data_IF_597230363712
#
_entry.id   IF_597230363712
#
_cell.length_a   1.000
_cell.length_b   1.000
_cell.length_c   1.000
_cell.angle_alpha   90.00
_cell.angle_beta   90.00
_cell.angle_gamma   90.00
#
_symmetry.space_group_name_H-M   'P 1'
#
loop_
_entity.id
_entity.type
_entity.pdbx_description
1 polymer ?
#
# COMPACT_ATOMS: atom_id res chain seq x y z
N UNK A 1 6.92 -22.61 7.22
CA UNK A 1 5.81 -22.15 5.85
C UNK A 1 6.74 -21.53 5.18
N UNK A 2 6.66 -22.72 3.78
CA UNK A 2 7.06 -22.33 2.50
C UNK A 2 7.07 -20.56 1.78
N UNK A 3 8.72 -19.94 1.74
CA UNK A 3 8.15 -18.44 1.43
C UNK A 3 7.60 -18.13 0.40
N UNK A 4 7.03 -19.06 -0.52
CA UNK A 4 5.41 -18.35 -1.30
C UNK A 4 3.90 -18.11 -0.44
N UNK A 5 4.21 -18.83 0.47
CA UNK A 5 2.54 -18.82 1.33
C UNK A 5 2.91 -17.29 2.08
N UNK A 6 4.19 -16.98 2.65
CA UNK A 6 4.30 -15.77 3.13
C UNK A 6 4.11 -14.39 2.03
N UNK A 7 4.70 -14.82 0.92
CA UNK A 7 4.02 -13.44 -0.42
C UNK A 7 3.04 -13.51 -0.46
N UNK A 8 2.60 -14.55 -0.89
CA UNK A 8 1.01 -14.73 -0.71
C UNK A 8 -0.35 -14.15 -0.13
N UNK A 9 0.20 -14.14 1.25
CA UNK A 9 -0.07 -13.24 2.20
C UNK A 9 -0.36 -11.92 2.42
N UNK A 10 1.37 -11.73 2.37
CA UNK A 10 1.90 -10.20 2.64
C UNK A 10 0.89 -9.48 1.16
N UNK A 11 1.13 -10.19 -0.37
CA UNK A 11 0.03 -8.99 -1.05
C UNK A 11 -1.46 -9.14 -1.26
N UNK A 12 -1.72 -10.24 -0.17
CA UNK A 12 -3.56 -10.02 0.07
C UNK A 12 -3.31 -9.05 1.01
N UNK A 13 -2.96 -8.90 2.15
CA UNK A 13 -2.78 -8.13 3.12
C UNK A 13 -2.96 -6.59 2.98
N UNK A 14 -1.50 -6.44 1.58
CA UNK A 14 -1.66 -4.86 1.03
C UNK A 14 -2.60 -4.88 0.22
N UNK A 15 -3.59 -5.29 -0.56
CA UNK A 15 -4.39 -5.74 -1.44
C UNK A 15 -5.68 -5.13 -0.12
N UNK A 16 -5.81 -5.75 0.87
CA UNK A 16 -6.92 -5.35 1.87
C UNK A 16 -6.33 -3.77 2.59
N UNK A 17 -5.58 -3.56 2.72
CA UNK A 17 -4.81 -2.43 3.55
C UNK A 17 -5.33 -1.13 2.32
N UNK A 18 -5.18 -1.50 0.89
CA UNK A 18 -4.97 -0.44 -0.31
C UNK A 18 -6.54 -0.24 -0.35
N UNK A 19 -7.54 -1.29 -0.68
CA UNK A 19 -8.93 -0.69 -0.61
C UNK A 19 -9.26 -0.46 0.84
N UNK A 20 -8.84 -0.36 1.95
CA UNK A 20 -9.19 -0.06 3.07
C UNK A 20 -8.67 1.95 2.95
N UNK A 21 -7.84 1.89 2.61
CA UNK A 21 -7.19 3.43 2.30
C UNK A 21 -7.97 3.65 1.07
N UNK A 22 -8.25 3.20 0.36
CA UNK A 22 -9.38 4.01 -1.01
C UNK A 22 -10.33 4.20 -0.53
N UNK A 23 -11.10 3.24 0.54
CA UNK A 23 -12.48 3.49 0.88
C UNK A 23 -12.32 4.88 2.23
N UNK A 24 -11.60 4.61 3.11
CA UNK A 24 -11.52 5.59 4.37
C UNK A 24 -11.23 7.32 3.32
N UNK A 25 -10.36 7.42 2.50
CA UNK A 25 -9.59 8.32 2.36
C UNK A 25 -8.30 8.46 3.33
N UNK A 26 -7.82 7.42 4.31
CA UNK A 26 -6.92 7.67 4.81
C UNK A 26 -5.68 6.71 4.06
N UNK A 27 -4.64 7.38 3.67
CA UNK A 27 -3.43 6.53 3.55
C UNK A 27 -2.39 6.12 4.58
N UNK A 28 -1.32 5.49 4.56
CA UNK A 28 -0.92 4.96 6.01
C UNK A 28 0.76 5.35 5.04
N UNK A 29 1.33 6.23 5.45
CA UNK A 29 2.89 6.88 4.93
C UNK A 29 4.13 6.08 5.52
N UNK A 30 3.60 5.61 6.81
CA UNK A 30 4.98 4.66 7.24
C UNK A 30 4.75 4.72 8.84
N UNK A 31 5.83 3.81 9.53
CA UNK A 31 5.39 3.84 11.12
C UNK A 31 6.12 4.46 11.85
N UNK A 32 6.61 5.84 11.76
CA UNK A 32 7.35 7.01 12.04
C UNK A 32 5.66 7.46 12.52
N UNK A 33 5.49 7.43 13.79
CA UNK A 33 4.49 7.48 14.80
C UNK A 33 3.45 8.74 14.95
N UNK A 34 4.45 10.17 14.46
CA UNK A 34 3.76 11.17 14.63
C UNK A 34 3.15 11.89 13.13
N UNK A 35 2.88 11.52 11.74
CA UNK A 35 2.50 11.88 10.45
C UNK A 35 1.77 10.47 10.12
N UNK A 36 1.81 9.24 10.49
CA UNK A 36 1.65 7.92 9.75
C UNK A 36 0.50 7.89 8.65
N UNK A 37 -0.33 9.00 9.25
CA UNK A 37 -1.80 8.76 8.91
C UNK A 37 -2.00 10.06 7.53
N UNK A 38 -1.98 10.08 6.35
CA UNK A 38 -2.49 11.29 5.15
C UNK A 38 -4.07 11.03 5.17
N UNK A 39 -4.57 12.24 5.38
CA UNK A 39 -6.46 12.38 5.25
C UNK A 39 -6.31 12.78 3.88
N UNK A 40 -7.35 12.15 3.26
CA UNK A 40 -7.63 12.95 1.36
C UNK A 40 -7.86 14.21 1.61
N UNK A 41 -8.96 14.45 2.88
CA UNK A 41 -9.82 15.88 2.58
C UNK A 41 -8.85 16.92 3.09
N UNK A 42 -7.71 16.67 3.81
CA UNK A 42 -6.95 17.65 4.13
C UNK A 42 -5.68 17.45 2.76
N UNK A 43 -5.09 17.16 2.70
CA UNK A 43 -4.03 16.56 1.90
C UNK A 43 -4.50 15.64 0.60
N UNK A 44 -5.27 16.31 -0.23
CA UNK A 44 -5.42 15.22 -1.44
C UNK A 44 -3.75 14.61 -2.31
N UNK A 45 -3.41 15.66 -2.42
CA UNK A 45 -1.88 15.95 -2.91
C UNK A 45 -0.85 14.59 -2.49
N UNK A 46 -0.68 14.56 -1.23
CA UNK A 46 -0.09 14.17 -0.50
C UNK A 46 -0.06 12.30 -0.58
N UNK A 47 -2.21 12.83 -0.08
CA UNK A 47 -2.11 11.19 -0.18
C UNK A 47 -2.73 10.22 -0.94
N UNK A 48 -2.86 10.91 -2.44
CA UNK A 48 -2.82 10.15 -4.02
C UNK A 48 -1.15 9.82 -4.17
N UNK A 49 -0.28 10.66 -3.83
CA UNK A 49 1.51 9.98 -3.69
C UNK A 49 1.33 8.99 -3.20
N UNK A 50 0.87 8.81 -1.83
CA UNK A 50 1.16 7.62 -1.13
C UNK A 50 0.32 6.15 -1.80
N UNK A 51 -0.65 6.40 -2.23
CA UNK A 51 -1.21 5.39 -2.79
C UNK A 51 -0.22 5.20 -4.14
N UNK A 52 -0.10 5.86 -4.50
CA UNK A 52 0.46 5.22 -6.14
C UNK A 52 1.65 4.53 -5.73
N UNK A 53 2.69 5.35 -4.60
CA UNK A 53 3.60 4.76 -4.06
C UNK A 53 3.42 3.02 -3.80
N UNK A 54 2.35 2.88 -3.27
CA UNK A 54 2.17 1.83 -2.50
C UNK A 54 1.21 0.60 -3.84
N UNK A 55 0.88 1.31 -4.68
CA UNK A 55 0.69 0.39 -5.80
C UNK A 55 1.69 -0.14 -6.80
N UNK A 56 2.57 0.67 -6.25
CA UNK A 56 3.72 0.08 -7.55
C UNK A 56 4.57 -0.93 -6.49
N UNK A 57 4.96 -0.34 -5.03
CA UNK A 57 5.32 -1.54 -4.44
C UNK A 57 4.79 -2.98 -4.31
N UNK A 58 3.51 -2.73 -3.99
CA UNK A 58 2.59 -4.05 -3.87
C UNK A 58 2.50 -4.60 -5.32
N UNK A 59 2.10 -4.18 -6.55
CA UNK A 59 1.91 -4.33 -7.33
C UNK A 59 3.25 -4.47 -8.81
N UNK A 60 3.86 -3.25 -8.54
CA UNK A 60 5.19 -3.08 -9.64
C UNK A 60 6.40 -3.91 -9.66
N UNK A 61 6.72 -4.34 -8.14
CA UNK A 61 7.77 -5.43 -7.72
C UNK A 61 7.16 -7.38 -8.01
N UNK A 62 6.08 -7.44 -7.94
CA UNK A 62 5.85 -8.91 -8.02
C UNK A 62 5.44 -9.08 -9.55
N UNK A 63 4.98 -7.69 -10.05
CA UNK A 63 4.95 -8.12 -12.03
C UNK A 63 5.78 -8.18 -12.40
N UNK A 64 7.08 -7.25 -12.13
CA UNK A 64 8.81 -7.51 -12.57
C UNK A 64 9.11 -8.98 -12.23
N UNK A 65 8.78 -9.69 -11.02
CA UNK A 65 9.70 -10.49 -10.70
C UNK A 65 8.81 -11.89 -11.60
N UNK A 66 7.79 -11.88 -11.79
CA UNK A 66 6.73 -12.76 -12.64
C UNK A 66 6.90 -12.89 -14.34
N UNK A 67 7.20 -11.61 -14.72
CA UNK A 67 7.32 -11.25 -16.18
C UNK A 67 8.23 -10.86 -16.69
N UNK A 68 9.51 -10.52 -16.03
CA UNK A 68 10.84 -9.72 -16.50
C UNK A 68 12.04 -10.68 -16.68
#
# INVERSE_FOLDING_TARGET
MTPTIAFSLLYAMGLLTFSIELWTGIAVKGWSGDQALVHRDRHPGPYWFVMALQMVVLFGIPAYQIWG
#
